data_IF_903928639338
#
_entry.id   IF_903928639338
#
_cell.length_a   1.000
_cell.length_b   1.000
_cell.length_c   1.000
_cell.angle_alpha   90.00
_cell.angle_beta   90.00
_cell.angle_gamma   90.00
#
_symmetry.space_group_name_H-M   'P 1'
#
loop_
_entity.id
_entity.type
_entity.pdbx_description
1 polymer ?
#
# COMPACT_ATOMS: atom_id res chain seq x y z
N UNK A 1 22.99 26.65 39.96
CA UNK A 1 22.12 27.56 38.70
C UNK A 1 22.30 26.53 37.52
N UNK A 2 22.20 25.52 37.05
CA UNK A 2 21.83 24.75 35.92
C UNK A 2 20.58 24.34 35.91
N UNK A 3 19.70 24.28 36.76
CA UNK A 3 18.57 23.85 36.93
C UNK A 3 17.38 25.34 36.42
N UNK A 4 17.85 26.76 36.76
CA UNK A 4 17.28 27.72 36.27
C UNK A 4 17.54 28.49 35.24
N UNK A 5 18.52 27.91 33.93
CA UNK A 5 19.14 28.17 32.23
C UNK A 5 18.15 26.40 31.79
N UNK A 6 18.04 25.80 32.41
CA UNK A 6 17.36 24.73 32.01
C UNK A 6 16.09 24.78 31.83
N UNK A 7 15.62 25.22 33.19
CA UNK A 7 13.75 26.08 33.49
C UNK A 7 13.45 26.80 32.32
N UNK A 8 14.56 27.76 31.84
CA UNK A 8 14.28 29.11 30.94
C UNK A 8 13.76 28.35 29.13
N UNK A 9 14.42 27.15 28.90
CA UNK A 9 14.00 26.64 27.33
C UNK A 9 12.82 25.43 28.04
N UNK A 10 12.17 24.84 29.10
CA UNK A 10 11.05 24.25 29.26
C UNK A 10 10.07 25.36 28.43
N UNK A 11 8.90 24.91 27.87
CA UNK A 11 7.58 25.42 27.38
C UNK A 11 6.78 25.96 28.36
N UNK A 12 6.32 27.19 28.41
CA UNK A 12 5.63 27.34 29.44
C UNK A 12 4.15 27.75 29.25
N UNK A 13 3.14 27.77 29.77
CA UNK A 13 1.64 27.58 29.58
C UNK A 13 1.64 29.25 29.36
N UNK A 14 1.61 29.37 27.98
CA UNK A 14 0.63 30.84 27.69
C UNK A 14 -0.53 30.97 27.92
N UNK A 15 -1.71 29.81 27.50
CA UNK A 15 -2.82 29.70 28.64
C UNK A 15 -3.35 28.56 29.50
N UNK A 16 -4.38 29.07 30.34
CA UNK A 16 -4.78 27.95 30.97
C UNK A 16 -5.51 26.25 29.90
N UNK A 17 -5.77 26.77 28.92
CA UNK A 17 -6.32 25.78 28.19
C UNK A 17 -5.42 24.83 27.00
N UNK A 18 -4.14 25.52 26.97
CA UNK A 18 -2.57 25.12 26.27
C UNK A 18 -2.37 23.43 26.66
N UNK A 19 -2.57 22.60 25.73
CA UNK A 19 -2.02 20.93 26.05
C UNK A 19 -0.17 21.11 25.30
N UNK A 20 0.29 20.44 26.56
CA UNK A 20 1.70 19.80 26.47
C UNK A 20 1.50 18.72 25.63
N UNK A 21 2.63 18.82 24.41
CA UNK A 21 2.85 17.52 23.73
C UNK A 21 3.88 16.69 24.50
N UNK A 22 3.54 15.52 23.97
CA UNK A 22 4.37 14.41 24.89
C UNK A 22 5.91 14.67 25.32
N UNK A 23 6.75 15.30 23.81
CA UNK A 23 8.23 15.61 24.28
C UNK A 23 8.59 16.96 24.79
N UNK A 24 7.39 17.49 25.30
CA UNK A 24 7.03 18.83 26.02
C UNK A 24 7.31 18.09 27.63
N UNK A 25 6.17 17.16 27.99
CA UNK A 25 5.90 16.38 28.78
C UNK A 25 7.18 16.12 29.46
N UNK A 26 8.29 15.16 28.47
CA UNK A 26 8.95 14.54 29.20
C UNK A 26 10.10 15.43 29.28
N UNK A 27 10.01 16.36 28.61
CA UNK A 27 11.48 17.64 28.90
C UNK A 27 11.31 17.76 30.55
N UNK A 28 9.63 18.24 30.79
CA UNK A 28 9.24 18.99 31.94
C UNK A 28 9.68 17.92 32.61
N UNK A 29 9.37 16.32 32.67
CA UNK A 29 9.28 15.27 33.93
C UNK A 29 11.02 15.43 34.03
N UNK A 30 11.82 15.52 33.52
CA UNK A 30 12.97 15.44 33.46
C UNK A 30 13.96 16.41 34.32
N UNK A 31 13.09 17.72 34.35
CA UNK A 31 13.89 18.82 35.13
C UNK A 31 13.24 18.74 36.18
N UNK A 32 11.95 18.06 36.30
CA UNK A 32 11.20 17.47 37.51
C UNK A 32 11.92 16.57 38.56
N UNK A 33 12.23 15.53 37.98
CA UNK A 33 12.74 14.49 38.55
C UNK A 33 14.01 14.89 39.16
N UNK A 34 15.01 15.63 38.44
CA UNK A 34 16.36 16.45 38.92
C UNK A 34 16.12 17.68 40.19
N UNK A 35 14.96 18.01 40.11
CA UNK A 35 14.28 19.18 41.12
C UNK A 35 14.33 18.67 42.22
N UNK A 36 14.26 17.47 42.91
CA UNK A 36 14.35 16.48 44.13
C UNK A 36 13.82 17.10 44.93
N UNK A 37 13.89 18.26 45.88
CA UNK A 37 13.07 18.89 47.22
C UNK A 37 11.61 19.81 46.52
N UNK A 38 10.46 19.30 47.40
CA UNK A 38 9.59 19.93 47.37
C UNK A 38 9.54 21.62 46.93
N UNK A 39 10.49 22.52 47.57
CA UNK A 39 10.47 23.91 46.96
C UNK A 39 10.67 24.05 45.72
N UNK A 40 11.62 23.46 45.04
CA UNK A 40 12.03 23.55 43.86
C UNK A 40 10.93 23.14 42.98
N UNK A 41 10.41 22.15 43.20
CA UNK A 41 9.46 21.33 42.18
C UNK A 41 8.09 22.47 42.05
N UNK A 42 8.34 23.13 43.09
CA UNK A 42 6.55 24.28 43.72
C UNK A 42 7.17 25.28 42.61
N UNK A 43 8.39 25.37 42.77
CA UNK A 43 8.98 26.97 42.10
C UNK A 43 9.25 27.05 40.64
N UNK A 44 9.12 25.92 39.98
CA UNK A 44 8.73 24.89 38.71
C UNK A 44 7.78 25.00 38.18
N UNK A 45 7.10 24.84 38.72
CA UNK A 45 5.89 24.79 38.43
C UNK A 45 5.08 26.49 38.20
N UNK A 46 5.25 27.19 39.08
CA UNK A 46 4.75 28.36 39.31
C UNK A 46 5.16 28.84 37.64
N UNK A 47 6.86 28.69 37.71
CA UNK A 47 7.02 29.16 36.04
C UNK A 47 6.86 29.03 35.10
N UNK A 48 6.52 27.55 35.07
CA UNK A 48 5.72 27.31 33.60
C UNK A 48 4.42 26.99 33.56
N UNK A 49 3.62 27.63 34.61
CA UNK A 49 2.33 28.02 34.58
C UNK A 49 1.30 26.61 35.00
N UNK A 50 1.88 25.36 35.29
CA UNK A 50 1.39 23.96 35.54
C UNK A 50 1.18 23.55 36.76
N UNK A 51 0.23 23.06 37.31
CA UNK A 51 -0.07 22.73 38.80
C UNK A 51 0.57 21.69 39.19
N UNK A 52 1.52 21.49 40.46
CA UNK A 52 1.95 20.40 40.57
C UNK A 52 1.82 18.90 40.83
N UNK A 53 0.00 18.70 40.72
CA UNK A 53 -0.41 17.34 40.85
C UNK A 53 -0.55 17.55 39.39
N UNK A 54 -0.47 17.88 38.14
CA UNK A 54 -0.80 17.44 36.98
C UNK A 54 0.70 17.02 36.29
N UNK A 55 1.92 17.25 36.46
CA UNK A 55 2.74 17.10 36.45
C UNK A 55 3.72 15.29 37.51
N UNK A 56 2.57 15.69 38.48
CA UNK A 56 2.38 14.51 39.26
C UNK A 56 2.10 13.16 38.79
N UNK A 57 0.80 13.74 38.26
CA UNK A 57 0.22 12.75 37.39
C UNK A 57 0.54 12.57 35.83
N UNK A 58 1.62 13.19 34.93
CA UNK A 58 2.68 12.61 34.09
C UNK A 58 3.74 12.01 34.49
N UNK A 59 3.82 12.20 35.60
CA UNK A 59 4.83 11.12 36.19
C UNK A 59 4.46 9.79 36.83
N UNK A 60 3.58 9.44 37.48
CA UNK A 60 2.66 8.30 37.67
C UNK A 60 2.22 7.96 36.39
N UNK A 61 1.56 8.06 35.03
CA UNK A 61 1.50 7.70 33.78
C UNK A 61 2.92 6.89 33.08
N UNK A 62 4.06 8.04 33.17
CA UNK A 62 4.90 7.96 32.39
C UNK A 62 5.71 6.27 33.24
N UNK A 63 5.28 5.98 34.39
CA UNK A 63 6.10 4.92 35.67
C UNK A 63 4.89 3.76 35.03
N UNK A 64 4.09 3.94 35.03
CA UNK A 64 2.98 2.70 34.65
C UNK A 64 2.58 2.62 33.07
N UNK A 65 3.50 3.34 31.92
CA UNK A 65 3.40 2.95 30.62
C UNK A 65 2.72 3.65 29.75
N UNK A 66 1.71 4.36 30.80
CA UNK A 66 0.44 4.80 29.81
C UNK A 66 0.58 6.38 29.38
N UNK A 67 1.75 7.09 29.80
CA UNK A 67 1.87 8.20 29.21
C UNK A 67 2.47 7.65 27.65
N UNK A 68 1.23 8.09 26.62
CA UNK A 68 1.69 7.92 25.03
C UNK A 68 1.36 9.25 24.42
N UNK A 69 2.54 8.92 23.46
CA UNK A 69 2.67 10.09 22.47
C UNK A 69 1.30 10.51 21.47
N UNK A 70 0.56 11.25 22.19
CA UNK A 70 -0.40 11.35 20.92
C UNK A 70 0.24 11.46 19.57
N UNK A 71 -0.07 10.70 18.75
CA UNK A 71 0.41 10.92 17.41
C UNK A 71 -0.97 11.27 17.07
N UNK A 72 -0.50 12.90 16.45
CA UNK A 72 -1.41 13.69 15.70
C UNK A 72 -2.69 13.01 15.15
N UNK A 73 -3.55 12.89 15.19
CA UNK A 73 -4.92 12.23 14.93
C UNK A 73 -5.43 13.16 14.05
N UNK A 74 -4.78 13.76 12.46
CA UNK A 74 -5.16 14.57 11.76
C UNK A 74 -4.84 13.55 10.20
N UNK A 75 -4.54 12.72 10.83
CA UNK A 75 -3.78 12.09 9.26
C UNK A 75 -4.86 10.87 9.15
N UNK A 76 -5.77 10.22 9.94
CA UNK A 76 -6.32 8.83 9.69
C UNK A 76 -7.49 9.24 9.27
N UNK A 77 -8.27 10.38 9.15
CA UNK A 77 -9.67 10.36 9.01
C UNK A 77 -9.96 10.96 6.89
N UNK A 78 -8.80 11.36 6.85
CA UNK A 78 -8.58 11.05 5.28
C UNK A 78 -7.83 10.04 4.73
N UNK A 79 -6.94 9.74 4.89
CA UNK A 79 -6.13 8.55 4.51
C UNK A 79 -7.42 7.21 4.45
N UNK A 80 -8.12 7.20 5.62
CA UNK A 80 -8.92 5.96 5.31
C UNK A 80 -9.79 5.97 4.04
N UNK A 81 -10.46 7.30 4.05
CA UNK A 81 -11.18 7.37 3.20
C UNK A 81 -10.68 7.31 1.21
N UNK A 82 -9.27 7.84 1.56
CA UNK A 82 -8.83 7.40 0.38
C UNK A 82 -8.43 6.33 -0.23
N UNK A 83 -8.16 5.32 0.98
CA UNK A 83 -7.78 4.00 0.80
C UNK A 83 -8.94 3.64 0.62
N UNK A 84 -10.00 3.44 1.39
CA UNK A 84 -11.31 2.48 0.90
C UNK A 84 -11.56 2.69 -0.46
N UNK A 85 -11.45 4.30 -1.07
CA UNK A 85 -12.02 4.84 -2.67
C UNK A 85 -11.17 3.91 -3.42
N UNK A 86 -9.34 3.48 -3.06
CA UNK A 86 -8.70 3.08 -3.92
C UNK A 86 -9.05 1.57 -4.14
N UNK A 87 -9.40 0.95 -2.84
CA UNK A 87 -9.95 -0.60 -2.51
C UNK A 87 -10.91 -0.89 -3.77
N UNK A 88 -11.83 -0.12 -3.87
CA UNK A 88 -13.25 -0.07 -4.61
C UNK A 88 -12.87 -0.27 -5.88
N UNK A 89 -12.09 0.81 -6.36
CA UNK A 89 -10.99 0.93 -7.69
C UNK A 89 -10.91 -0.15 -8.48
N UNK A 90 -9.57 -0.67 -7.49
CA UNK A 90 -8.86 -1.61 -7.67
C UNK A 90 -9.90 -3.13 -7.57
N UNK A 91 -10.45 -3.35 -7.22
CA UNK A 91 -11.39 -4.66 -7.09
C UNK A 91 -12.34 -4.62 -8.15
N UNK A 92 -13.32 -3.29 -8.61
CA UNK A 92 -13.61 -2.94 -9.81
C UNK A 92 -13.03 -3.73 -11.05
N UNK A 93 -11.22 -2.92 -11.01
CA UNK A 93 -10.48 -3.52 -12.11
C UNK A 93 -10.14 -5.22 -12.07
N UNK A 94 -9.83 -5.26 -10.98
CA UNK A 94 -9.57 -6.76 -11.05
C UNK A 94 -11.08 -8.00 -11.65
N UNK A 95 -12.24 -7.36 -11.43
CA UNK A 95 -13.27 -8.01 -11.87
C UNK A 95 -13.33 -7.94 -13.27
N UNK A 96 -13.10 -6.92 -13.97
CA UNK A 96 -13.16 -6.52 -15.41
C UNK A 96 -12.06 -7.06 -15.90
N UNK A 97 -10.65 -7.20 -15.87
CA UNK A 97 -9.62 -7.81 -16.03
C UNK A 97 -9.77 -9.45 -15.92
N UNK A 98 -10.32 -10.26 -14.85
CA UNK A 98 -10.71 -11.64 -14.93
C UNK A 98 -11.96 -11.88 -15.74
N UNK A 99 -12.72 -10.66 -16.16
CA UNK A 99 -13.89 -11.33 -17.03
C UNK A 99 -13.34 -11.09 -18.87
N UNK A 100 -11.76 -10.54 -18.96
CA UNK A 100 -11.63 -10.47 -20.08
C UNK A 100 -10.41 -11.72 -20.02
N UNK A 101 -9.85 -12.11 -19.07
CA UNK A 101 -9.52 -13.47 -19.41
C UNK A 101 -10.09 -14.43 -18.96
N UNK A 102 -11.20 -14.78 -18.98
CA UNK A 102 -12.20 -15.84 -19.05
C UNK A 102 -12.92 -15.98 -20.30
N UNK A 103 -12.79 -14.51 -21.23
CA UNK A 103 -13.08 -14.21 -22.89
C UNK A 103 -11.95 -14.93 -23.83
N UNK A 104 -11.17 -14.20 -23.25
CA UNK A 104 -9.78 -14.96 -24.00
C UNK A 104 -9.30 -16.70 -23.74
N UNK A 105 -9.84 -16.93 -22.69
CA UNK A 105 -9.20 -18.44 -22.57
C UNK A 105 -10.36 -19.08 -23.03
N UNK A 106 -11.72 -18.86 -23.48
CA UNK A 106 -12.88 -19.73 -23.94
C UNK A 106 -12.90 -19.19 -25.90
N UNK A 107 -12.07 -18.49 -25.99
CA UNK A 107 -11.59 -17.96 -27.45
C UNK A 107 -10.40 -19.10 -27.90
N UNK A 108 -9.13 -19.28 -26.82
CA UNK A 108 -8.53 -20.12 -27.18
C UNK A 108 -8.85 -21.69 -27.42
N UNK A 109 -9.63 -22.07 -26.79
CA UNK A 109 -10.44 -23.06 -25.99
C UNK A 109 -11.45 -23.58 -27.71
N UNK A 110 -12.06 -22.77 -27.84
CA UNK A 110 -13.04 -22.82 -29.30
C UNK A 110 -11.91 -23.13 -30.58
N UNK A 111 -10.64 -22.21 -30.57
CA UNK A 111 -9.93 -22.28 -31.71
C UNK A 111 -9.61 -23.57 -31.41
N UNK A 112 -8.78 -24.39 -30.34
CA UNK A 112 -8.15 -25.60 -29.96
C UNK A 112 -9.22 -27.00 -30.38
N UNK A 113 -10.62 -26.52 -30.41
CA UNK A 113 -11.57 -27.66 -30.16
C UNK A 113 -11.71 -28.01 -32.16
N UNK A 114 -12.03 -26.14 -32.61
CA UNK A 114 -11.97 -26.01 -34.71
C UNK A 114 -10.66 -27.02 -34.89
N UNK A 115 -9.29 -26.95 -34.33
CA UNK A 115 -8.02 -27.28 -35.30
C UNK A 115 -8.03 -28.79 -34.95
N UNK A 116 -8.95 -29.52 -34.02
CA UNK A 116 -8.91 -30.77 -33.77
C UNK A 116 -10.37 -31.28 -34.41
N UNK A 117 -10.89 -30.70 -34.89
CA UNK A 117 -12.26 -31.37 -35.83
C UNK A 117 -11.43 -31.21 -37.67
N UNK A 118 -10.46 -29.74 -37.79
CA UNK A 118 -9.77 -29.95 -39.34
C UNK A 118 -9.17 -31.00 -39.26
N UNK A 119 -8.29 -31.18 -38.17
CA UNK A 119 -7.29 -32.64 -37.90
C UNK A 119 -7.87 -33.73 -38.41
N UNK A 120 -9.40 -34.35 -37.72
CA UNK A 120 -10.36 -35.55 -37.87
C UNK A 120 -10.61 -35.72 -39.16
N UNK A 121 -11.17 -34.57 -39.92
CA UNK A 121 -11.65 -34.58 -41.03
C UNK A 121 -10.37 -34.62 -42.05
N UNK A 122 -9.54 -33.80 -42.07
CA UNK A 122 -8.21 -34.16 -42.67
C UNK A 122 -7.44 -35.84 -42.62
N UNK A 123 -7.72 -36.49 -41.48
CA UNK A 123 -7.45 -37.88 -41.12
C UNK A 123 -8.02 -39.16 -41.30
N UNK A 124 -9.83 -38.75 -42.06
CA UNK A 124 -10.55 -39.54 -42.74
C UNK A 124 -10.62 -39.19 -43.96
N UNK A 125 -10.13 -38.10 -44.72
CA UNK A 125 -9.73 -37.85 -45.67
C UNK A 125 -8.52 -38.40 -46.21
N UNK A 126 -8.50 -39.51 -46.58
CA UNK A 126 -7.52 -40.06 -47.29
C UNK A 126 -7.27 -39.46 -48.64
N UNK A 127 -6.09 -38.41 -49.24
CA UNK A 127 -6.14 -38.26 -50.57
C UNK A 127 -6.40 -39.60 -51.36
N UNK A 128 -7.19 -40.14 -51.90
CA UNK A 128 -7.08 -40.94 -52.76
C UNK A 128 -5.97 -40.59 -53.90
N UNK A 129 -5.00 -41.22 -53.69
CA UNK A 129 -4.06 -40.90 -55.00
C UNK A 129 -4.46 -40.99 -56.08
N UNK A 130 -4.38 -39.10 -56.57
CA UNK A 130 -5.33 -39.64 -57.91
C UNK A 130 -4.24 -40.00 -58.96
N UNK A 131 -3.73 -41.25 -59.53
CA UNK A 131 -3.12 -41.90 -60.23
C UNK A 131 -3.24 -40.69 -61.41
N UNK A 132 -2.43 -40.11 -61.74
CA UNK A 132 -2.25 -39.12 -62.84
C UNK A 132 -1.64 -40.25 -64.02
N UNK A 133 -2.89 -40.01 -64.89
CA UNK A 133 -3.35 -40.43 -65.46
C UNK A 133 -1.35 -40.52 -66.53
N UNK A 134 -1.28 -41.55 -66.94
CA UNK A 134 0.23 -41.76 -68.40
C UNK A 134 0.15 -40.59 -69.06
N UNK A 135 1.17 -40.05 -68.90
CA UNK A 135 0.73 -38.57 -69.92
C UNK A 135 1.19 -38.75 -71.11
N UNK A 136 0.03 -38.53 -71.63
CA UNK A 136 0.18 -39.29 -73.46
C UNK A 136 1.05 -38.38 -74.16
N UNK A 137 1.80 -39.55 -74.96
CA UNK A 137 3.22 -39.30 -75.92
C UNK A 137 3.08 -38.18 -76.43
N UNK A 138 4.07 -37.05 -76.12
CA UNK A 138 4.44 -35.86 -76.46
C UNK A 138 4.41 -36.07 -78.53
N UNK A 139 3.39 -35.55 -79.08
CA UNK A 139 3.32 -35.60 -80.11
C UNK A 139 4.57 -35.48 -80.83
N UNK A 140 4.90 -35.75 -82.01
CA UNK A 140 6.92 -36.13 -82.41
C UNK A 140 6.76 -34.37 -83.33
N UNK A 141 7.94 -34.21 -82.56
CA UNK A 141 8.22 -32.38 -83.06
C UNK A 141 8.94 -32.48 -84.66
N UNK A 142 7.85 -31.78 -85.19
CA UNK A 142 7.92 -31.58 -86.72
C UNK A 142 9.18 -31.49 -87.01
N UNK A 143 10.25 -31.46 -87.25
CA UNK A 143 11.37 -31.53 -88.14
C UNK A 143 11.21 -30.47 -89.54
N UNK A 144 11.02 -28.80 -88.90
CA UNK A 144 11.38 -28.40 -90.24
C UNK A 144 12.65 -28.07 -90.80
N UNK A 145 12.30 -28.73 -92.41
CA UNK A 145 13.14 -29.49 -93.19
C UNK A 145 13.93 -28.37 -93.91
N UNK A 146 15.24 -28.89 -94.23
CA UNK A 146 16.06 -29.00 -95.23
C UNK A 146 16.09 -30.14 -96.14
#
# INVERSE_FOLDING_TARGET
>A
MDLDIEAAELPHQVTPKQRFSYDEKIRILQVWDRAGEPGLKTALCHRLGIRPATVAGWAKRRREGTLIRREAKHRSAVVQRDQAAQLKLLAKENDTLRRELARAEGAVDALGKASELLTALAKSSKPTPQRMAPTPPLPPLRRRGK
#
